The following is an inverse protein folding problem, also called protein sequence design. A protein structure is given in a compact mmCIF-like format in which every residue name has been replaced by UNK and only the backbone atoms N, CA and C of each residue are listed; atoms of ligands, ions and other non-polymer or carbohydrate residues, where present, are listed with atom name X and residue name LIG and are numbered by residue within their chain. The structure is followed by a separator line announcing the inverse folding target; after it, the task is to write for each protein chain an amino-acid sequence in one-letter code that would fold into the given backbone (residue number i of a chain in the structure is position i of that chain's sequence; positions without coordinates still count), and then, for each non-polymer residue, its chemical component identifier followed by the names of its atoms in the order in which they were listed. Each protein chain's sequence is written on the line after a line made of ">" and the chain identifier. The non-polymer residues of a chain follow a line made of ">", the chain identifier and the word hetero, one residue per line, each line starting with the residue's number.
data_IF_692071594285
#
_entry.id   IF_692071594285
#
_cell.length_a   1.000
_cell.length_b   1.000
_cell.length_c   1.000
_cell.angle_alpha   90.00
_cell.angle_beta   90.00
_cell.angle_gamma   90.00
#
_symmetry.space_group_name_H-M   'P 1'
#
loop_
_entity.id
_entity.type
_entity.pdbx_description
1 polymer ?
#
# COMPACT_ATOMS: atom_id res chain seq x y z
N UNK A 1 3.59 -0.14 10.83
CA UNK A 1 3.57 0.79 10.02
C UNK A 1 3.06 0.56 9.36
N UNK A 2 3.56 -0.85 8.51
CA UNK A 2 3.15 -1.64 7.31
C UNK A 2 1.80 -3.08 7.62
N UNK A 3 2.21 -3.39 8.73
CA UNK A 3 1.31 -4.47 9.28
C UNK A 3 1.38 -5.42 8.18
N UNK A 4 2.55 -5.81 8.41
CA UNK A 4 2.66 -6.71 7.48
C UNK A 4 4.38 -7.24 7.94
N UNK A 5 4.28 -9.07 7.30
CA UNK A 5 5.44 -9.67 8.09
C UNK A 5 6.06 -9.53 6.60
N UNK A 6 7.73 -8.98 7.14
CA UNK A 6 8.94 -8.98 6.46
C UNK A 6 9.71 -10.05 6.34
N UNK A 7 9.86 -10.64 5.36
CA UNK A 7 10.82 -11.74 5.34
C UNK A 7 11.90 -12.07 5.01
N UNK A 8 12.62 -11.01 4.34
CA UNK A 8 14.04 -10.39 3.94
C UNK A 8 13.78 -9.64 4.06
N UNK A 9 14.93 -8.69 4.13
CA UNK A 9 16.17 -7.56 4.11
C UNK A 9 17.67 -7.68 3.28
N UNK A 10 18.06 -6.82 2.65
CA UNK A 10 18.84 -6.67 2.23
C UNK A 10 19.75 -5.16 1.84
N UNK A 11 21.13 -5.05 1.97
CA UNK A 11 21.78 -3.81 1.37
C UNK A 11 22.34 -3.98 0.20
N UNK A 12 22.17 -3.38 -0.85
CA UNK A 12 22.07 -3.27 -2.07
C UNK A 12 23.23 -1.88 -2.53
N UNK A 13 24.55 -2.26 -3.09
CA UNK A 13 25.63 -1.22 -3.45
C UNK A 13 25.44 -0.61 -4.83
N UNK A 14 26.13 -0.36 -5.52
CA UNK A 14 25.86 0.24 -6.90
C UNK A 14 25.75 -0.03 -7.98
N UNK A 15 26.68 -1.48 -7.75
CA UNK A 15 26.98 -2.33 -8.52
C UNK A 15 25.39 -3.44 -8.46
N UNK A 16 25.46 -4.15 -7.73
CA UNK A 16 24.51 -5.03 -7.18
C UNK A 16 22.88 -4.31 -7.87
N UNK A 17 22.89 -2.69 -7.86
CA UNK A 17 21.55 -2.45 -8.59
C UNK A 17 21.78 -2.35 -10.05
N UNK A 18 23.17 -1.72 -10.19
CA UNK A 18 23.09 -2.29 -12.09
C UNK A 18 22.93 -3.55 -12.15
N UNK A 19 23.49 -4.35 -11.76
CA UNK A 19 23.34 -5.85 -11.96
C UNK A 19 21.90 -6.04 -11.69
N UNK A 20 21.15 -5.74 -11.16
CA UNK A 20 19.59 -6.20 -10.84
C UNK A 20 18.81 -5.54 -11.65
N UNK A 21 18.54 -4.48 -11.94
CA UNK A 21 18.21 -3.59 -13.08
C UNK A 21 18.40 -3.87 -14.26
N UNK A 22 19.77 -4.35 -15.02
CA UNK A 22 20.26 -4.74 -16.04
C UNK A 22 19.29 -5.01 -17.14
N UNK A 23 18.15 -6.48 -16.82
CA UNK A 23 17.64 -6.77 -17.37
C UNK A 23 16.57 -6.27 -18.39
N UNK A 24 16.18 -5.06 -17.29
CA UNK A 24 15.45 -3.58 -17.71
C UNK A 24 15.70 -2.83 -19.05
N UNK A 25 17.19 -2.52 -19.04
CA UNK A 25 17.36 -1.78 -19.99
C UNK A 25 17.25 -0.64 -20.37
N UNK A 26 17.13 0.39 -20.90
CA UNK A 26 16.90 1.59 -21.14
C UNK A 26 15.41 2.17 -20.49
N UNK A 27 14.95 2.97 -19.52
CA UNK A 27 13.53 3.50 -19.85
C UNK A 27 13.37 4.85 -20.38
N UNK A 28 11.73 5.02 -20.52
CA UNK A 28 11.54 6.05 -20.16
C UNK A 28 10.84 6.56 -19.24
N UNK A 29 11.35 7.81 -18.71
CA UNK A 29 11.27 8.53 -17.33
C UNK A 29 10.56 10.22 -17.13
N UNK A 30 10.14 10.02 -16.84
CA UNK A 30 9.30 11.79 -16.37
C UNK A 30 9.46 12.82 -15.56
N UNK A 31 10.91 13.01 -15.31
CA UNK A 31 10.96 13.80 -13.63
C UNK A 31 10.67 14.97 -13.90
N UNK A 32 9.88 15.13 -12.23
CA UNK A 32 8.94 16.60 -12.34
C UNK A 32 10.22 17.54 -11.70
N UNK A 33 11.43 17.50 -11.39
CA UNK A 33 12.81 18.23 -11.12
C UNK A 33 14.33 17.66 -11.12
N UNK A 34 14.73 18.48 -11.15
CA UNK A 34 16.37 18.00 -11.25
C UNK A 34 16.60 17.37 -10.38
N UNK A 35 17.54 16.05 -10.99
CA UNK A 35 17.85 15.61 -9.72
C UNK A 35 19.36 15.36 -10.11
N UNK A 36 19.90 16.28 -8.64
CA UNK A 36 21.55 16.40 -8.14
C UNK A 36 21.52 15.49 -7.30
N UNK A 37 23.11 15.36 -6.83
CA UNK A 37 23.94 14.27 -6.18
C UNK A 37 25.29 15.34 -5.16
N UNK A 38 24.94 15.83 -4.29
CA UNK A 38 26.26 15.82 -3.73
C UNK A 38 27.60 14.59 -3.17
N UNK A 39 28.51 15.26 -4.02
CA UNK A 39 29.32 13.99 -3.57
C UNK A 39 30.60 14.29 -2.02
N UNK A 40 31.28 13.32 -1.80
CA UNK A 40 31.87 13.00 -0.91
C UNK A 40 32.74 14.30 -0.44
N UNK A 41 32.96 14.81 -1.39
CA UNK A 41 34.00 15.97 -2.22
C UNK A 41 33.02 17.64 -1.59
N UNK A 42 32.18 17.01 -1.08
CA UNK A 42 30.91 18.08 -1.03
C UNK A 42 30.42 18.80 -2.55
N UNK A 43 30.96 18.66 -3.82
CA UNK A 43 30.37 19.13 -4.80
C UNK A 43 29.00 18.22 -5.18
N UNK A 44 27.86 19.45 -5.66
CA UNK A 44 26.96 19.19 -6.14
C UNK A 44 27.07 18.97 -7.95
N UNK A 45 26.71 17.72 -8.28
CA UNK A 45 26.33 17.63 -9.90
C UNK A 45 25.10 17.06 -10.06
N UNK A 46 24.70 17.77 -11.05
CA UNK A 46 23.66 17.05 -11.66
C UNK A 46 23.57 15.41 -12.48
N UNK A 47 22.36 15.17 -11.75
CA UNK A 47 22.52 13.55 -12.58
C UNK A 47 21.22 12.95 -13.45
N UNK A 48 20.42 14.16 -13.46
CA UNK A 48 19.46 13.77 -14.65
C UNK A 48 18.67 15.15 -14.35
N UNK A 49 17.92 15.75 -15.51
CA UNK A 49 17.31 17.10 -15.98
C UNK A 49 15.73 16.74 -15.57
N UNK A 50 15.03 17.73 -15.54
CA UNK A 50 13.27 17.87 -14.96
C UNK A 50 13.35 17.51 -16.31
N UNK A 51 11.88 16.66 -16.91
CA UNK A 51 11.28 16.57 -18.03
C UNK A 51 11.49 15.20 -18.22
N UNK A 52 10.52 14.67 -19.75
CA UNK A 52 10.67 13.63 -20.61
C UNK A 52 11.76 13.16 -20.87
N UNK A 53 12.92 11.92 -20.55
CA UNK A 53 14.12 11.96 -21.59
C UNK A 53 13.95 9.99 -21.86
N UNK A 54 14.79 9.45 -22.16
CA UNK A 54 15.33 8.28 -22.74
C UNK A 54 16.69 7.84 -21.63
N UNK A 55 16.48 7.01 -20.26
CA UNK A 55 17.40 6.77 -19.61
C UNK A 55 18.34 5.65 -19.68
N UNK A 56 19.34 5.37 -19.42
CA UNK A 56 20.07 3.92 -19.42
C UNK A 56 20.10 3.78 -17.95
N UNK A 57 20.57 1.72 -17.73
CA UNK A 57 20.23 1.54 -16.69
C UNK A 57 21.77 2.36 -15.47
N UNK A 58 22.43 2.90 -16.06
CA UNK A 58 23.65 3.39 -14.78
C UNK A 58 23.30 4.95 -14.86
N UNK A 59 22.28 5.90 -15.51
CA UNK A 59 21.85 6.65 -15.24
C UNK A 59 20.23 6.65 -14.22
N UNK A 60 19.75 5.36 -14.34
CA UNK A 60 18.75 5.06 -14.02
C UNK A 60 18.66 4.95 -12.28
N UNK A 61 20.27 4.43 -11.96
CA UNK A 61 20.81 3.88 -10.61
C UNK A 61 21.23 5.36 -10.19
N UNK A 62 21.56 5.96 -10.88
CA UNK A 62 22.57 7.35 -10.66
C UNK A 62 21.16 8.17 -9.95
N UNK A 63 19.87 7.88 -10.22
CA UNK A 63 18.88 8.54 -10.01
C UNK A 63 18.34 7.92 -8.62
N UNK A 64 18.50 6.61 -8.35
CA UNK A 64 17.64 6.10 -6.93
C UNK A 64 18.87 6.45 -6.49
N UNK A 65 20.24 6.40 -6.11
CA UNK A 65 21.18 7.05 -5.26
C UNK A 65 21.32 8.42 -5.41
N UNK A 66 20.74 8.98 -6.08
CA UNK A 66 21.57 10.65 -5.74
C UNK A 66 20.78 10.88 -4.31
N UNK A 67 21.62 12.03 -4.02
CA UNK A 67 21.58 12.68 -2.68
C UNK A 67 22.06 13.67 -2.37
N UNK A 68 21.26 14.86 -2.42
CA UNK A 68 22.12 16.50 -2.19
C UNK A 68 21.86 16.60 -0.87
N UNK A 69 23.11 17.45 -0.40
CA UNK A 69 23.11 17.77 1.21
C UNK A 69 22.27 18.96 0.80
N UNK A 70 21.07 18.68 2.00
CA UNK A 70 20.25 20.13 2.23
C UNK A 70 18.50 19.33 1.48
N UNK A 71 19.31 18.50 0.77
CA UNK A 71 17.66 18.44 0.01
C UNK A 71 16.68 17.38 1.05
N UNK A 72 15.78 17.54 1.50
CA UNK A 72 14.46 16.66 1.81
C UNK A 72 14.55 15.53 1.33
N UNK A 73 14.07 14.20 2.12
CA UNK A 73 13.81 12.52 1.62
C UNK A 73 12.15 12.61 0.67
N UNK A 74 11.39 13.52 1.52
CA UNK A 74 10.53 13.65 0.65
C UNK A 74 10.27 14.43 -0.87
N UNK A 75 11.55 15.23 -0.90
CA UNK A 75 11.62 15.73 -2.37
C UNK A 75 12.69 14.68 -3.40
N UNK A 76 12.99 13.60 -2.60
CA UNK A 76 13.69 12.25 -3.31
C UNK A 76 12.63 11.55 -3.32
N UNK A 77 11.04 11.23 -3.05
CA UNK A 77 9.84 10.38 -3.09
C UNK A 77 9.67 10.43 -4.65
N UNK A 78 9.40 11.50 -4.94
CA UNK A 78 8.76 11.78 -6.39
C UNK A 78 9.99 11.00 -7.54
N UNK A 79 11.25 11.41 -7.20
CA UNK A 79 12.38 10.80 -8.11
C UNK A 79 12.37 9.10 -8.10
N UNK A 80 12.19 8.46 -7.02
CA UNK A 80 11.73 7.51 -6.55
C UNK A 80 10.68 6.63 -7.15
N UNK A 81 9.77 7.51 -7.10
CA UNK A 81 8.46 7.07 -7.58
C UNK A 81 8.34 7.45 -9.40
N UNK A 82 9.11 8.08 -9.86
CA UNK A 82 9.18 8.29 -11.27
C UNK A 82 9.97 6.91 -11.83
N UNK A 83 11.06 6.38 -11.35
CA UNK A 83 12.02 5.52 -11.46
C UNK A 83 11.43 4.62 -11.23
N UNK A 84 10.44 4.16 -10.35
CA UNK A 84 10.25 2.77 -10.34
C UNK A 84 8.92 2.41 -11.62
N UNK A 85 8.36 3.91 -11.85
CA UNK A 85 7.57 3.97 -12.25
C UNK A 85 7.90 3.65 -14.23
N UNK A 86 8.62 3.80 -14.30
CA UNK A 86 9.52 4.10 -15.69
C UNK A 86 10.10 2.47 -16.17
N UNK A 87 10.28 1.85 -14.88
CA UNK A 87 11.03 0.48 -14.73
C UNK A 87 9.34 -0.23 -14.56
N UNK A 88 8.21 -0.59 -14.43
CA UNK A 88 7.23 -0.95 -14.10
C UNK A 88 7.03 -0.30 -15.85
N UNK A 89 6.74 0.55 -16.29
CA UNK A 89 6.08 0.33 -17.60
C UNK A 89 7.19 0.04 -18.89
N UNK A 90 8.29 -0.33 -18.32
CA UNK A 90 9.50 -0.58 -19.51
C UNK A 90 9.42 -2.46 -19.26
N UNK A 91 8.63 -2.75 -17.99
CA UNK A 91 8.57 -4.03 -18.13
C UNK A 91 7.04 -4.55 -18.61
N UNK A 92 6.30 -3.78 -18.20
CA UNK A 92 4.57 -3.63 -19.32
C UNK A 92 4.17 -4.77 -19.09
N UNK A 93 3.68 -6.15 -19.50
CA UNK A 93 3.27 -7.79 -19.16
C UNK A 93 4.62 -8.30 -18.70
N UNK A 94 5.79 -7.96 -18.31
CA UNK A 94 7.00 -8.83 -18.42
C UNK A 94 7.47 -8.93 -19.47
N UNK A 95 9.12 -9.12 -18.90
CA UNK A 95 9.79 -9.01 -19.94
C UNK A 95 11.00 -10.52 -20.09
N UNK A 96 9.69 -11.75 -19.86
CA UNK A 96 10.05 -12.69 -20.19
C UNK A 96 11.53 -13.52 -19.96
N UNK A 97 12.10 -12.87 -19.23
CA UNK A 97 13.75 -13.63 -18.90
C UNK A 97 13.96 -14.84 -18.91
N UNK A 98 14.34 -15.09 -20.03
CA UNK A 98 14.99 -16.71 -19.92
C UNK A 98 15.87 -17.15 -18.85
N UNK A 99 14.88 -18.05 -17.94
CA UNK A 99 16.34 -18.74 -17.14
C UNK A 99 15.32 -19.09 -15.87
N UNK A 100 14.05 -18.91 -15.75
CA UNK A 100 13.34 -19.38 -14.84
C UNK A 100 13.17 -21.36 -14.68
N UNK A 101 14.12 -21.58 -14.22
CA UNK A 101 13.75 -23.20 -14.16
C UNK A 101 13.05 -23.10 -12.69
N UNK A 102 13.01 -22.27 -12.08
CA UNK A 102 12.19 -21.94 -10.48
C UNK A 102 10.69 -21.92 -10.33
N UNK A 103 10.31 -22.84 -10.12
CA UNK A 103 8.73 -22.69 -10.05
C UNK A 103 8.60 -21.70 -9.08
N UNK A 104 7.40 -21.03 -10.07
CA UNK A 104 6.92 -19.44 -9.66
C UNK A 104 6.34 -19.48 -8.20
N UNK A 105 6.02 -20.98 -7.76
CA UNK A 105 5.50 -21.38 -6.41
C UNK A 105 6.45 -21.29 -4.99
N UNK A 106 7.82 -21.37 -5.73
CA UNK A 106 8.86 -21.59 -4.25
C UNK A 106 9.67 -20.11 -3.72
N UNK A 107 9.44 -19.86 -3.11
CA UNK A 107 9.87 -18.46 -2.67
C UNK A 107 11.15 -18.18 -3.03
N UNK A 108 11.14 -16.62 -3.08
CA UNK A 108 12.94 -16.51 -3.96
C UNK A 108 13.86 -16.13 -2.68
N UNK A 109 14.35 -16.87 -2.65
CA UNK A 109 15.83 -17.44 -1.63
C UNK A 109 17.17 -16.01 -1.76
N UNK A 110 17.36 -15.07 -2.69
CA UNK A 110 17.85 -14.20 -3.25
C UNK A 110 17.38 -13.32 -3.74
N UNK A 111 17.86 -11.81 -3.99
CA UNK A 111 17.80 -10.81 -4.89
C UNK A 111 17.96 -10.15 -6.15
N UNK A 112 18.17 -11.18 -6.58
CA UNK A 112 18.71 -11.54 -8.31
C UNK A 112 16.95 -12.50 -8.39
N UNK A 113 16.72 -13.34 -7.89
CA UNK A 113 15.96 -14.34 -8.59
C UNK A 113 14.55 -13.86 -7.89
N UNK A 114 14.63 -13.04 -6.76
CA UNK A 114 13.09 -11.77 -6.52
C UNK A 114 13.09 -11.13 -7.90
N UNK A 115 13.93 -10.32 -8.01
CA UNK A 115 13.83 -9.18 -8.90
C UNK A 115 13.61 -10.18 -10.46
N UNK A 116 14.16 -10.96 -10.70
CA UNK A 116 13.99 -12.03 -12.38
C UNK A 116 12.42 -12.21 -12.02
N UNK A 117 12.08 -12.45 -11.24
CA UNK A 117 10.64 -12.99 -11.27
C UNK A 117 9.68 -11.56 -10.94
N UNK A 118 10.11 -10.73 -10.26
CA UNK A 118 9.39 -9.40 -10.40
C UNK A 118 9.19 -8.72 -12.07
N UNK A 119 10.61 -8.46 -12.76
CA UNK A 119 10.29 -8.00 -14.13
C UNK A 119 9.85 -9.29 -14.40
N UNK A 120 9.32 -10.40 -14.40
CA UNK A 120 8.53 -11.61 -15.76
C UNK A 120 7.30 -11.25 -15.16
N UNK A 121 6.66 -10.58 -14.42
CA UNK A 121 4.79 -10.30 -14.51
C UNK A 121 4.84 -8.86 -14.55
N UNK A 122 3.94 -8.31 -15.00
CA UNK A 122 3.04 -6.48 -14.44
C UNK A 122 3.61 -6.45 -12.92
N UNK A 123 4.07 -5.18 -13.07
CA UNK A 123 4.31 -4.19 -11.94
C UNK A 123 3.19 -3.20 -11.76
N UNK A 124 3.06 -2.71 -10.50
CA UNK A 124 2.16 -2.16 -10.15
C UNK A 124 3.19 -1.04 -9.12
N UNK A 125 3.15 0.18 -9.27
CA UNK A 125 3.56 0.86 -7.97
C UNK A 125 2.72 1.71 -7.29
N UNK A 126 2.66 1.28 -5.91
CA UNK A 126 1.96 2.45 -5.23
C UNK A 126 2.58 3.30 -4.29
N UNK A 127 2.71 4.49 -3.72
CA UNK A 127 3.03 5.45 -3.64
C UNK A 127 1.81 5.66 -2.20
N UNK A 128 2.41 5.62 -0.78
CA UNK A 128 1.45 5.99 0.15
C UNK A 128 1.50 7.37 0.26
N UNK A 129 0.25 8.20 0.78
CA UNK A 129 0.55 9.16 1.53
C UNK A 129 0.88 9.00 2.71
N UNK A 130 1.83 10.59 2.55
CA UNK A 130 2.28 10.60 4.00
C UNK A 130 2.71 12.05 4.37
N UNK A 131 2.52 12.47 5.33
CA UNK A 131 2.25 13.67 6.13
C UNK A 131 3.71 14.04 6.74
N UNK A 132 4.11 14.95 7.02
CA UNK A 132 5.69 15.50 7.64
C UNK A 132 5.25 15.55 8.85
N UNK A 133 5.80 14.84 9.93
CA UNK A 133 5.68 14.96 11.45
C UNK A 133 6.70 16.39 12.06
N UNK A 134 6.01 17.25 12.36
CA UNK A 134 6.40 18.51 12.77
C UNK A 134 7.23 18.49 14.04
N UNK A 135 8.04 19.48 14.05
CA UNK A 135 9.45 19.26 15.53
C UNK A 135 8.10 19.20 16.35
N UNK A 136 8.45 18.45 17.86
CA UNK A 136 7.89 18.34 18.59
C UNK A 136 8.00 17.53 19.93
N UNK A 137 7.21 16.71 20.54
CA UNK A 137 7.61 15.70 21.54
C UNK A 137 7.56 14.30 20.43
N UNK A 138 6.86 14.15 19.38
CA UNK A 138 6.70 12.52 18.62
C UNK A 138 8.06 13.10 17.90
N UNK A 139 8.52 14.41 17.23
CA UNK A 139 9.88 14.63 16.84
C UNK A 139 10.51 15.49 17.38
N UNK A 140 11.67 14.96 18.46
CA UNK A 140 12.34 15.95 19.15
C UNK A 140 13.78 16.88 18.64
N UNK A 141 14.57 15.66 17.47
CA UNK A 141 15.36 16.30 16.90
C UNK A 141 15.01 16.51 15.29
N UNK A 142 14.05 17.07 14.82
CA UNK A 142 13.23 17.66 14.20
C UNK A 142 14.00 16.83 12.81
N UNK A 143 13.99 15.85 12.54
CA UNK A 143 14.27 14.61 11.80
C UNK A 143 13.41 14.60 10.44
N UNK A 144 13.58 14.26 9.49
CA UNK A 144 12.56 14.21 8.23
C UNK A 144 12.17 13.09 8.42
N UNK A 145 10.59 13.22 9.23
CA UNK A 145 9.99 12.52 9.85
C UNK A 145 8.52 12.21 9.07
N UNK A 146 7.99 11.61 8.81
CA UNK A 146 6.70 10.94 7.91
C UNK A 146 5.52 9.69 8.38
N UNK A 147 4.19 10.41 8.90
CA UNK A 147 3.29 9.40 9.02
C UNK A 147 2.63 9.31 7.96
N UNK A 148 2.49 7.79 7.84
CA UNK A 148 1.30 7.55 6.60
C UNK A 148 -0.13 7.34 7.24
N UNK A 149 -0.95 7.25 6.69
CA UNK A 149 -2.48 6.76 6.64
C UNK A 149 -2.52 5.52 7.07
N UNK A 150 -2.55 5.17 8.39
CA UNK A 150 -3.02 3.44 8.27
C UNK A 150 -3.94 3.02 7.32
N UNK A 151 -5.13 3.60 7.78
CA UNK A 151 -6.52 3.01 7.28
C UNK A 151 -6.11 3.01 5.38
N UNK A 152 -5.39 3.65 4.32
CA UNK A 152 -4.52 3.63 3.24
C UNK A 152 -3.59 2.53 3.18
N UNK A 153 -2.59 2.41 4.05
CA UNK A 153 -1.93 0.97 4.04
C UNK A 153 -2.82 0.26 4.41
N UNK A 154 -3.44 -0.78 5.37
CA UNK A 154 -4.08 -1.74 5.20
C UNK A 154 -5.17 -1.77 4.53
N UNK A 155 -5.55 -0.51 3.52
CA UNK A 155 -6.55 -0.93 2.14
C UNK A 155 -5.60 -1.25 1.31
N UNK A 156 -4.48 -0.71 1.03
CA UNK A 156 -3.70 -0.84 0.08
C UNK A 156 -2.97 -2.89 0.25
N UNK A 157 -2.56 -2.75 0.98
CA UNK A 157 -1.76 -4.21 1.79
C UNK A 157 -3.08 -5.59 1.93
N UNK A 158 -4.22 -5.35 1.92
CA UNK A 158 -5.05 -5.84 2.19
C UNK A 158 -5.28 -6.08 0.52
N UNK A 159 -5.32 -5.48 -0.34
CA UNK A 159 -5.54 -5.78 -2.11
C UNK A 159 -4.43 -6.71 -2.27
N UNK A 160 -3.45 -5.72 -2.25
CA UNK A 160 -2.23 -6.31 -3.26
C UNK A 160 -1.31 -7.27 -2.58
N UNK A 161 -1.53 -8.06 -1.43
CA UNK A 161 -0.71 -9.02 -0.48
C UNK A 161 -1.91 -9.59 0.74
N UNK A 162 -2.87 -9.72 0.23
CA UNK A 162 -3.68 -10.20 1.28
C UNK A 162 -3.19 -11.11 2.61
N UNK A 163 -2.57 -12.03 1.99
CA UNK A 163 -2.07 -13.17 2.78
C UNK A 163 -0.68 -12.24 3.88
N UNK A 164 -0.38 -11.55 3.58
CA UNK A 164 1.06 -10.80 4.35
C UNK A 164 0.00 -10.05 5.00
N UNK A 165 -0.99 -9.42 5.37
CA UNK A 165 -1.98 -8.67 6.24
C UNK A 165 -1.55 -9.70 7.94
N UNK A 166 -0.88 -8.67 8.80
CA UNK A 166 -0.91 -9.17 10.49
C UNK A 166 -1.92 -8.06 10.69
N UNK A 167 -3.17 -8.95 11.27
CA UNK A 167 -4.52 -8.33 12.15
C UNK A 167 -4.05 -7.45 12.98
N UNK A 168 -5.13 -6.13 13.44
CA UNK A 168 -4.80 -5.50 14.27
C UNK A 168 -3.93 -5.96 15.53
N UNK A 169 -3.67 -6.90 16.21
CA UNK A 169 -3.28 -7.65 17.05
C UNK A 169 -4.82 -7.48 18.53
N UNK A 170 -5.87 -7.55 18.11
CA UNK A 170 -6.89 -7.49 18.80
C UNK A 170 -7.32 -8.97 19.36
N UNK A 171 -7.33 -9.57 20.64
CA UNK A 171 -7.85 -10.96 20.67
C UNK A 171 -9.46 -10.71 20.21
N UNK A 172 -9.91 -11.39 19.53
CA UNK A 172 -11.38 -11.52 18.83
C UNK A 172 -11.94 -10.73 18.16
N UNK A 173 -11.10 -9.85 17.45
CA UNK A 173 -11.30 -8.76 16.38
C UNK A 173 -11.87 -10.12 14.84
N UNK A 174 -12.69 -9.26 14.32
CA UNK A 174 -13.33 -9.71 13.40
C UNK A 174 -12.25 -9.86 12.19
N UNK A 175 -12.02 -10.44 11.37
CA UNK A 175 -11.77 -10.67 9.48
C UNK A 175 -12.97 -10.20 8.95
N UNK A 176 -12.77 -9.58 7.85
CA UNK A 176 -13.21 -8.86 7.15
C UNK A 176 -12.79 -8.48 5.99
N UNK A 177 -13.85 -9.19 4.99
CA UNK A 177 -13.60 -8.63 3.53
C UNK A 177 -14.68 -7.27 3.19
N UNK A 178 -13.76 -6.60 2.34
CA UNK A 178 -14.87 -5.46 1.78
C UNK A 178 -14.87 -5.64 0.10
N UNK A 179 -15.81 -5.72 -0.39
CA UNK A 179 -16.20 -5.93 -1.92
C UNK A 179 -16.70 -4.08 -2.08
N UNK A 180 -16.00 -3.16 -2.67
CA UNK A 180 -16.61 -2.34 -3.59
C UNK A 180 -16.64 -2.19 -4.91
N UNK A 181 -18.15 -1.87 -5.34
CA UNK A 181 -18.25 -1.93 -6.84
C UNK A 181 -18.42 -0.41 -6.94
N UNK A 182 -17.76 0.67 -6.28
CA UNK A 182 -17.65 2.15 -7.10
C UNK A 182 -16.16 2.20 -7.55
N UNK A 183 -15.03 1.64 -7.69
CA UNK A 183 -13.92 1.89 -8.54
C UNK A 183 -13.56 2.80 -7.50
N UNK A 184 -13.47 3.33 -6.75
CA UNK A 184 -13.17 4.90 -5.88
C UNK A 184 -12.33 4.61 -4.66
N UNK A 185 -11.59 4.99 -4.62
CA UNK A 185 -10.05 4.66 -3.31
C UNK A 185 -10.36 5.50 -2.38
N UNK A 186 -11.39 6.77 -2.56
CA UNK A 186 -11.46 7.25 -1.53
C UNK A 186 -12.81 6.28 -0.46
N UNK A 187 -13.57 5.97 -1.29
CA UNK A 187 -14.73 5.31 -0.21
C UNK A 187 -13.94 3.98 0.27
N UNK A 188 -13.52 3.36 -0.57
CA UNK A 188 -12.76 2.01 -0.48
C UNK A 188 -11.44 2.48 1.08
N UNK A 189 -10.79 3.75 0.73
CA UNK A 189 -10.11 3.82 2.51
C UNK A 189 -11.06 4.04 3.27
N UNK A 190 -12.01 4.51 2.83
CA UNK A 190 -12.90 5.88 3.89
C UNK A 190 -13.75 4.40 5.10
N UNK A 191 -14.08 3.22 4.11
CA UNK A 191 -14.52 2.17 5.28
C UNK A 191 -13.39 1.61 5.45
N UNK A 192 -12.41 1.49 5.56
CA UNK A 192 -11.07 0.48 5.78
C UNK A 192 -11.43 1.48 7.34
N UNK A 193 -10.89 2.54 7.28
CA UNK A 193 -10.70 3.87 7.99
C UNK A 193 -11.70 3.40 9.27
N UNK A 194 -13.25 2.77 9.05
CA UNK A 194 -14.12 3.31 10.60
C UNK A 194 -14.08 1.40 10.86
N UNK A 195 -13.56 0.68 9.81
CA UNK A 195 -13.75 -0.46 10.65
C UNK A 195 -12.46 -0.74 11.36
N UNK A 196 -11.25 -0.80 11.17
CA UNK A 196 -10.11 -0.35 12.18
C UNK A 196 -10.58 0.41 12.84
N UNK A 197 -10.98 1.02 12.93
CA UNK A 197 -11.80 1.92 14.38
C UNK A 197 -12.47 1.74 15.64
N UNK A 198 -13.18 0.43 14.66
CA UNK A 198 -14.09 -0.63 16.39
C UNK A 198 -13.24 -1.70 16.33
N UNK A 199 -11.95 -1.95 15.84
CA UNK A 199 -11.26 -3.05 16.21
C UNK A 199 -11.30 -4.01 14.76
N UNK A 200 -12.01 -4.16 13.80
CA UNK A 200 -11.88 -5.02 12.80
C UNK A 200 -10.49 -5.27 12.78
N UNK A 201 -10.35 -6.43 11.87
CA UNK A 201 -9.27 -6.89 10.92
C UNK A 201 -9.48 -6.53 9.45
N UNK A 202 -9.24 -5.71 8.34
CA UNK A 202 -9.55 -5.66 7.42
C UNK A 202 -8.40 -6.69 6.66
N UNK A 203 -8.50 -7.92 6.41
CA UNK A 203 -8.49 -8.77 5.51
C UNK A 203 -7.75 -8.85 4.17
N UNK A 204 -9.05 -8.52 3.71
CA UNK A 204 -9.48 -8.35 2.03
C UNK A 204 -9.90 -7.27 1.37
N UNK A 205 -9.38 -6.81 0.37
CA UNK A 205 -10.39 -5.62 0.07
C UNK A 205 -10.24 -5.50 -1.55
N UNK A 206 -11.47 -5.63 -2.20
CA UNK A 206 -12.00 -5.81 -3.48
C UNK A 206 -12.53 -4.66 -4.13
N UNK A 207 -12.46 -4.44 -5.35
CA UNK A 207 -12.92 -3.84 -6.46
C UNK A 207 -13.80 -4.83 -7.69
N UNK A 208 -15.16 -4.78 -7.07
CA UNK A 208 -16.00 -6.01 -7.82
C UNK A 208 -16.75 -4.71 -8.72
N UNK A 209 -16.46 -5.08 -9.92
CA UNK A 209 -17.55 -4.09 -10.90
C UNK A 209 -18.63 -4.86 -10.84
N UNK A 210 -19.72 -3.85 -11.00
CA UNK A 210 -21.12 -3.91 -11.28
C UNK A 210 -21.83 -2.91 -10.85
N UNK A 211 -23.17 -2.67 -10.77
CA UNK A 211 -24.26 -1.70 -10.32
C UNK A 211 -23.97 -2.06 -8.90
N UNK A 212 -24.01 -1.03 -8.53
CA UNK A 212 -24.49 -0.85 -7.02
C UNK A 212 -25.33 -0.91 -6.36
N UNK A 213 -25.53 -1.43 -5.19
CA UNK A 213 -26.28 -1.47 -4.58
C UNK A 213 -27.32 -0.77 -3.85
N UNK A 214 -28.34 -0.19 -3.61
CA UNK A 214 -28.69 1.04 -2.90
C UNK A 214 -28.49 1.01 -1.05
N UNK A 215 -28.72 -0.40 -0.82
CA UNK A 215 -27.75 -0.45 0.68
C UNK A 215 -26.88 -1.21 1.14
N UNK A 216 -25.90 -0.93 1.84
CA UNK A 216 -24.56 -1.85 1.89
C UNK A 216 -25.02 -3.07 2.57
N UNK A 217 -24.59 -4.20 2.33
CA UNK A 217 -24.87 -5.15 2.52
C UNK A 217 -23.94 -6.36 3.42
N UNK A 218 -24.10 -6.78 4.72
CA UNK A 218 -23.22 -7.47 5.55
C UNK A 218 -23.80 -8.97 5.08
N UNK A 219 -22.47 -9.72 5.21
CA UNK A 219 -23.01 -10.94 4.51
C UNK A 219 -21.90 -11.81 5.80
N UNK A 220 -22.63 -13.01 6.35
CA UNK A 220 -22.52 -13.77 7.35
C UNK A 220 -22.50 -15.11 7.20
N UNK A 221 -21.42 -15.87 7.93
CA UNK A 221 -21.84 -17.33 8.40
C UNK A 221 -22.95 -17.57 9.24
N UNK A 222 -22.25 -17.12 10.32
CA UNK A 222 -22.51 -17.70 11.92
C UNK A 222 -23.41 -16.19 12.48
N UNK A 223 -24.64 -16.04 12.41
CA UNK A 223 -25.07 -14.73 13.35
C UNK A 223 -24.26 -14.10 14.17
N UNK A 224 -24.24 -14.99 15.55
CA UNK A 224 -23.64 -14.74 16.37
C UNK A 224 -22.15 -13.61 16.03
N UNK A 225 -21.65 -13.61 15.14
CA UNK A 225 -20.71 -12.70 14.78
C UNK A 225 -21.72 -11.17 14.92
N UNK A 226 -22.78 -10.78 14.45
CA UNK A 226 -23.70 -9.32 14.37
C UNK A 226 -23.59 -8.97 16.01
N UNK A 227 -23.30 -9.41 16.62
CA UNK A 227 -24.42 -9.04 18.08
C UNK A 227 -23.20 -7.87 18.58
N UNK A 228 -23.54 -7.47 19.14
CA UNK A 228 -23.27 -5.90 20.11
C UNK A 228 -21.90 -4.82 19.05
N UNK A 229 -21.95 -5.55 17.99
CA UNK A 229 -20.67 -4.04 17.09
C UNK A 229 -21.10 -2.92 17.14
N UNK A 230 -22.23 -2.12 16.87
CA UNK A 230 -22.61 -0.85 16.89
C UNK A 230 -22.41 -0.61 15.45
N UNK A 231 -21.89 -1.19 14.93
CA UNK A 231 -21.56 -0.71 13.34
C UNK A 231 -21.95 0.22 12.37
N UNK A 232 -23.62 0.27 13.23
CA UNK A 232 -24.44 0.84 11.95
C UNK A 232 -23.73 2.44 12.69
N UNK A 233 -23.44 2.80 13.71
CA UNK A 233 -22.62 4.14 14.16
C UNK A 233 -21.73 4.22 12.97
N UNK A 234 -20.78 3.07 12.77
CA UNK A 234 -19.62 3.08 11.83
C UNK A 234 -20.30 3.60 10.16
N UNK A 235 -20.76 2.58 9.84
CA UNK A 235 -20.64 2.41 8.26
C UNK A 235 -22.29 3.29 7.84
N UNK A 236 -22.95 3.69 8.67
CA UNK A 236 -24.91 3.55 8.37
C UNK A 236 -25.77 2.55 7.98
N UNK A 237 -26.77 2.91 7.38
CA UNK A 237 -27.76 1.90 7.44
C UNK A 237 -27.16 0.84 6.17
N UNK A 238 -27.31 -0.46 6.80
CA UNK A 238 -27.37 -1.95 6.15
C UNK A 238 -28.25 -2.74 5.97
N UNK A 239 -28.26 -3.89 5.61
CA UNK A 239 -28.75 -4.99 5.88
C UNK A 239 -28.14 -6.29 5.80
N UNK A 240 -28.08 -7.11 7.12
CA UNK A 240 -27.54 -8.24 6.42
C UNK A 240 -28.35 -9.86 6.08
N UNK A 241 -27.26 -10.66 5.18
CA UNK A 241 -27.48 -11.64 4.43
C UNK A 241 -26.77 -12.76 4.87
N UNK A 242 -27.36 -13.87 5.29
CA UNK A 242 -26.72 -15.62 5.19
C UNK A 242 -26.25 -15.93 4.14
N UNK A 243 -24.61 -16.33 4.22
CA UNK A 243 -24.08 -16.84 3.22
C UNK A 243 -23.39 -18.23 3.69
N UNK A 244 -23.29 -18.98 2.85
CA UNK A 244 -22.74 -20.09 2.77
C UNK A 244 -21.63 -20.47 1.90
N UNK A 245 -20.72 -19.10 1.94
CA UNK A 245 -19.96 -19.04 0.80
C UNK A 245 -18.98 -17.93 1.51
N UNK A 246 -17.82 -17.82 1.84
CA UNK A 246 -16.86 -17.12 2.00
C UNK A 246 -15.28 -17.40 1.87
N UNK A 247 -14.47 -16.39 1.73
CA UNK A 247 -12.95 -17.12 1.59
C UNK A 247 -12.79 -17.06 3.55
N UNK A 248 -12.07 -18.56 2.97
CA UNK A 248 -11.56 -18.68 4.12
C UNK A 248 -10.38 -17.96 5.14
N UNK A 249 -10.59 -17.44 6.02
CA UNK A 249 -10.30 -17.03 7.17
C UNK A 249 -10.97 -15.40 7.34
N UNK A 250 -12.24 -15.18 7.12
CA UNK A 250 -12.96 -14.22 6.84
C UNK A 250 -14.25 -14.46 7.76
N UNK A 251 -14.74 -13.44 8.44
CA UNK A 251 -16.15 -13.62 9.87
C UNK A 251 -16.75 -12.77 8.48
N UNK A 252 -16.73 -11.89 8.10
CA UNK A 252 -17.67 -11.01 7.36
C UNK A 252 -17.51 -10.61 6.09
N UNK A 253 -18.11 -10.62 4.84
CA UNK A 253 -18.02 -9.95 3.86
C UNK A 253 -18.83 -8.59 3.66
N UNK A 254 -18.34 -7.69 3.44
CA UNK A 254 -18.82 -6.25 3.19
C UNK A 254 -19.12 -5.89 2.03
N UNK A 255 -20.92 -5.63 1.54
CA UNK A 255 -20.28 -5.26 0.12
C UNK A 255 -21.21 -3.71 -0.03
N UNK A 256 -20.39 -2.73 -0.39
CA UNK A 256 -20.73 -1.59 -0.36
C UNK A 256 -21.92 -1.49 -1.53
N UNK A 257 -22.53 -0.25 -1.01
CA UNK A 257 -24.02 -0.11 -1.14
C UNK A 257 -23.72 1.71 -1.32
N UNK A 258 -24.83 2.14 -2.03
CA UNK A 258 -24.94 3.77 -2.16
C UNK A 258 -25.79 4.36 -0.51
N UNK A 259 -26.26 3.47 0.39
CA UNK A 259 -26.02 3.73 1.37
C UNK A 259 -24.95 3.83 2.43
N UNK A 260 -23.65 3.50 2.21
CA UNK A 260 -22.71 3.88 2.75
C UNK A 260 -21.91 5.33 2.33
N UNK A 261 -21.63 5.42 1.13
CA UNK A 261 -21.40 6.77 -0.08
C UNK A 261 -22.42 7.63 0.55
N UNK A 262 -23.31 7.36 0.84
CA UNK A 262 -24.15 8.98 1.23
C UNK A 262 -23.59 8.87 2.54
N UNK A 263 -24.23 7.88 3.93
CA UNK A 263 -23.31 8.38 4.85
C UNK A 263 -22.22 8.90 4.98
N UNK A 264 -21.29 8.40 4.61
CA UNK A 264 -19.43 8.43 4.25
C UNK A 264 -19.50 10.33 3.61
N UNK A 265 -20.24 10.56 2.69
CA UNK A 265 -20.11 12.27 2.63
C UNK A 265 -20.41 13.28 3.16
N UNK A 266 -21.78 12.92 4.40
CA UNK A 266 -22.13 13.47 5.49
C UNK A 266 -20.77 13.85 6.41
N UNK A 267 -20.13 13.14 6.38
CA UNK A 267 -18.97 12.51 6.90
C UNK A 267 -19.28 12.65 8.64
N UNK A 268 -20.22 12.15 9.29
CA UNK A 268 -20.30 12.08 10.85
C UNK A 268 -18.79 11.41 11.43
N UNK A 269 -18.74 12.13 12.61
CA UNK A 269 -17.24 11.55 13.22
C UNK A 269 -17.25 10.34 14.11
N UNK A 270 -16.00 9.84 14.09
CA UNK A 270 -16.06 8.57 14.54
C UNK A 270 -16.79 8.37 15.85
N UNK A 271 -17.39 7.25 16.80
CA UNK A 271 -17.77 7.71 17.67
C UNK A 271 -16.72 7.34 18.69
N UNK A 272 -16.98 7.67 19.43
CA UNK A 272 -15.53 7.89 20.88
C UNK A 272 -15.49 6.43 21.45
N UNK A 273 -14.39 5.51 21.21
CA UNK A 273 -14.17 4.66 21.46
C UNK A 273 -13.53 4.69 23.29
N UNK A 274 -14.68 4.41 23.89
CA UNK A 274 -14.08 3.90 25.41
C UNK A 274 -13.64 2.52 25.69
N UNK A 275 -12.26 3.06 25.83
CA UNK A 275 -11.46 2.12 26.39
C UNK A 275 -11.32 1.94 28.00
N UNK A 276 -12.39 1.17 28.77
CA UNK A 276 -12.74 0.61 29.74
C UNK A 276 -11.37 0.14 30.59
N UNK A 277 -10.90 0.70 31.29
CA UNK A 277 -9.40 0.02 31.96
C UNK A 277 -10.09 -1.41 32.46
N UNK A 278 -9.59 -2.64 32.29
CA UNK A 278 -9.89 -3.48 33.14
C UNK A 278 -9.45 -3.43 34.63
N UNK A 279 -10.89 -3.16 35.30
CA UNK A 279 -9.82 -3.30 36.96
C UNK A 279 -9.51 -4.18 37.12
N UNK A 280 -8.28 -3.62 38.14
CA UNK A 280 -6.98 -4.60 38.52
C UNK A 280 -8.00 -5.26 39.59
#
# INVERSE_FOLDING_TARGET
>A
MLNVTISAVGILNRDDLLRLLGPVGPVEILLDSDVRNTGADGATSLVAKTGKATIDTFSLVGILLAREIDQSESARFNHHKSAWTAIANTVGLGLRLQNLQTDPLETPVDFASFMQRLFNGPIQIWQFVATAVPAGVDNPNSLDMFSLDPSEVTMIMASVAPTSVTGSGVAGALAVQIDSPFNDPAVSREIVRRLVAIGFDVALVREVPGPPQELTEIRYVDSNVLADIGLKDFIGDFETAQTRERAQGIELQIVLGNSFVKFSKDNPNLPATTVVPAEQ
#
